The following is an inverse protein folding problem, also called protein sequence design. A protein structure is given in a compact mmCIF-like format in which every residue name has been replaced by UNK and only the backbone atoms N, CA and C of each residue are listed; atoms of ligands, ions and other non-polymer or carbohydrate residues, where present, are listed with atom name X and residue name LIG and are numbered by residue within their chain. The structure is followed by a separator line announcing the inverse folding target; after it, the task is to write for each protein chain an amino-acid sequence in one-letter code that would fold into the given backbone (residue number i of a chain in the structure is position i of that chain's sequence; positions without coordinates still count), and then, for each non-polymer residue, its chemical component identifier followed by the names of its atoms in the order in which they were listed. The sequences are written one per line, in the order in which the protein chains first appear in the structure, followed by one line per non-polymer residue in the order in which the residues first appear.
data_IF_900296730228
#
_entry.id   IF_900296730228
#
_cell.length_a   1.000
_cell.length_b   1.000
_cell.length_c   1.000
_cell.angle_alpha   90.00
_cell.angle_beta   90.00
_cell.angle_gamma   90.00
#
_symmetry.space_group_name_H-M   'P 1'
#
loop_
_entity.id
_entity.type
_entity.pdbx_description
1 polymer ?
#
# COMPACT_ATOMS: atom_id res chain seq x y z
N UNK A 1 18.37 -40.48 -0.49
CA UNK A 1 17.88 -40.38 1.08
C UNK A 1 18.57 -39.95 1.72
N UNK A 2 19.56 -38.98 1.52
CA UNK A 2 20.87 -38.25 2.13
C UNK A 2 20.91 -36.67 0.98
N UNK A 3 20.05 -35.97 1.65
CA UNK A 3 20.92 -34.53 1.17
C UNK A 3 19.83 -33.88 2.04
N UNK A 4 20.32 -33.10 3.45
CA UNK A 4 20.01 -31.90 4.26
C UNK A 4 20.56 -31.83 5.23
N UNK A 5 22.03 -32.10 5.73
CA UNK A 5 22.57 -31.50 6.69
C UNK A 5 23.51 -30.66 6.58
N UNK A 6 23.07 -29.51 6.29
CA UNK A 6 24.94 -28.43 6.34
C UNK A 6 24.48 -27.86 8.06
N UNK A 7 25.90 -28.57 8.71
CA UNK A 7 25.93 -28.09 10.11
C UNK A 7 26.15 -26.84 10.18
N UNK A 8 25.41 -25.33 11.10
CA UNK A 8 25.88 -24.89 11.32
C UNK A 8 26.80 -24.63 12.31
N UNK A 9 27.63 -24.46 12.59
CA UNK A 9 28.84 -24.09 13.55
C UNK A 9 28.87 -22.91 13.31
N UNK A 10 28.52 -21.79 13.69
CA UNK A 10 29.79 -20.46 13.62
C UNK A 10 29.68 -19.73 15.13
N UNK A 11 30.23 -19.97 15.71
CA UNK A 11 30.99 -18.99 16.73
C UNK A 11 31.18 -17.49 16.87
N UNK A 12 29.83 -17.16 16.68
CA UNK A 12 29.82 -15.27 16.76
C UNK A 12 31.39 -14.71 18.29
N UNK A 13 32.08 -14.68 17.96
CA UNK A 13 32.91 -13.72 19.09
C UNK A 13 32.53 -12.03 18.66
N UNK A 14 32.15 -11.37 19.70
CA UNK A 14 31.67 -9.67 19.62
C UNK A 14 32.66 -9.79 20.55
N UNK A 15 33.36 -8.88 19.97
CA UNK A 15 34.46 -7.49 20.40
C UNK A 15 33.87 -6.26 20.35
N UNK A 16 33.80 -5.65 21.88
CA UNK A 16 33.36 -4.51 22.37
C UNK A 16 35.00 -3.74 22.56
N UNK A 17 35.02 -2.61 21.44
CA UNK A 17 35.67 -1.82 21.81
C UNK A 17 34.66 -0.22 21.87
N UNK A 18 35.14 0.40 23.21
CA UNK A 18 34.57 1.85 23.16
C UNK A 18 35.50 2.85 22.82
N UNK A 19 35.15 3.71 22.07
CA UNK A 19 35.67 4.68 21.76
C UNK A 19 34.77 6.15 21.19
N UNK A 20 34.48 6.78 21.84
CA UNK A 20 33.95 8.33 21.71
C UNK A 20 32.43 7.83 20.91
N UNK A 21 31.52 7.36 21.61
CA UNK A 21 30.06 7.69 21.13
C UNK A 21 29.21 7.48 19.93
N UNK A 22 29.85 6.67 19.39
CA UNK A 22 29.45 5.78 18.17
C UNK A 22 29.76 4.30 17.96
N UNK A 23 28.11 3.32 18.06
CA UNK A 23 28.09 2.03 17.70
C UNK A 23 28.31 1.62 16.08
N UNK A 24 29.69 0.56 15.82
CA UNK A 24 29.85 0.17 14.47
C UNK A 24 30.11 -1.15 14.77
N UNK A 25 28.94 -1.79 14.13
CA UNK A 25 28.80 -3.47 14.08
C UNK A 25 29.35 -3.74 12.33
N UNK A 26 30.47 -3.95 12.88
CA UNK A 26 31.39 -5.28 11.82
C UNK A 26 31.28 -6.53 11.93
N UNK A 27 29.89 -6.78 10.59
CA UNK A 27 30.13 -8.29 9.86
C UNK A 27 31.10 -8.62 8.85
N UNK A 28 32.00 -9.88 9.43
CA UNK A 28 32.57 -10.38 8.71
C UNK A 28 32.42 -10.87 7.82
N UNK A 29 33.30 -10.77 6.38
CA UNK A 29 32.45 -11.34 5.09
C UNK A 29 33.04 -12.97 5.40
N UNK A 30 31.82 -14.10 5.04
CA UNK A 30 32.47 -15.40 4.47
C UNK A 30 32.47 -15.32 2.61
N UNK A 31 33.87 -15.54 2.31
CA UNK A 31 33.50 -15.99 0.90
C UNK A 31 33.14 -17.63 0.81
N UNK A 32 31.81 -17.24 -0.20
CA UNK A 32 31.62 -18.40 -0.56
C UNK A 32 32.12 -18.02 -2.24
N UNK A 33 32.68 -19.00 -2.63
CA UNK A 33 33.03 -19.51 -3.97
C UNK A 33 31.91 -19.83 -5.39
N UNK A 34 31.48 -18.14 -5.63
CA UNK A 34 30.75 -18.18 -7.03
C UNK A 34 30.64 -16.88 -7.78
N UNK A 35 30.87 -16.79 -8.74
CA UNK A 35 30.90 -14.88 -9.21
C UNK A 35 30.11 -14.56 -9.51
N UNK A 36 29.25 -14.59 -8.29
CA UNK A 36 28.07 -13.42 -8.76
C UNK A 36 27.81 -12.68 -7.47
N UNK A 37 28.21 -11.47 -7.63
CA UNK A 37 28.41 -10.36 -6.19
C UNK A 37 26.56 -10.05 -6.08
N UNK A 38 26.63 -10.87 -5.01
CA UNK A 38 25.11 -10.16 -4.00
C UNK A 38 25.48 -8.94 -3.80
N UNK A 39 24.93 -7.79 -4.46
CA UNK A 39 25.02 -6.38 -3.74
C UNK A 39 24.13 -6.59 -2.61
N UNK A 40 24.55 -6.68 -1.66
CA UNK A 40 23.71 -6.03 0.00
C UNK A 40 23.43 -4.78 0.08
N UNK A 41 22.12 -4.35 -0.01
CA UNK A 41 21.65 -3.26 -0.04
C UNK A 41 22.44 -2.19 1.67
N UNK A 42 23.58 -1.46 1.33
CA UNK A 42 24.41 -0.87 2.12
C UNK A 42 22.75 -0.04 3.18
N UNK A 43 23.28 0.18 4.26
CA UNK A 43 22.41 0.64 5.52
C UNK A 43 22.09 1.90 5.04
N UNK A 44 20.65 2.57 4.44
CA UNK A 44 20.77 3.90 4.34
C UNK A 44 21.06 4.63 5.46
N UNK A 45 22.14 6.04 4.94
CA UNK A 45 22.67 6.70 6.19
C UNK A 45 21.69 8.02 5.89
N UNK A 46 21.17 7.56 7.19
CA UNK A 46 20.38 8.60 7.60
C UNK A 46 20.26 10.12 8.03
N UNK A 47 21.16 10.31 7.58
CA UNK A 47 21.99 11.79 7.86
C UNK A 47 22.26 12.74 6.33
N UNK A 48 22.22 12.30 4.73
CA UNK A 48 22.20 12.60 3.48
C UNK A 48 21.13 12.77 2.91
N UNK A 49 20.57 13.81 2.29
CA UNK A 49 19.03 13.70 1.56
C UNK A 49 19.34 13.04 0.49
N UNK A 50 20.30 11.44 0.53
CA UNK A 50 20.01 10.29 -0.71
C UNK A 50 19.34 9.62 -1.13
N UNK A 51 17.92 10.30 -0.71
CA UNK A 51 16.53 9.41 -1.17
C UNK A 51 15.98 10.00 -2.54
N UNK A 52 16.60 11.11 -2.80
CA UNK A 52 16.48 11.78 -4.48
C UNK A 52 14.76 12.25 -3.96
N UNK A 53 14.22 12.53 -2.87
CA UNK A 53 13.34 13.28 -2.21
C UNK A 53 12.21 14.15 -3.01
N UNK A 54 13.31 15.35 -3.37
CA UNK A 54 13.15 16.46 -4.13
C UNK A 54 13.71 16.51 -5.49
N UNK A 55 14.01 15.75 -5.85
CA UNK A 55 14.83 15.67 -7.48
C UNK A 55 14.79 14.43 -8.21
N UNK A 56 15.04 14.58 -9.37
CA UNK A 56 14.90 13.20 -10.01
C UNK A 56 15.65 12.02 -9.65
N UNK A 57 15.85 11.19 -9.94
CA UNK A 57 16.63 9.93 -9.70
C UNK A 57 17.58 9.76 -10.85
N UNK A 58 18.85 10.02 -10.33
CA UNK A 58 20.09 9.78 -11.62
C UNK A 58 19.61 8.50 -12.40
N UNK A 59 20.53 8.15 -13.47
CA UNK A 59 20.46 6.95 -14.04
C UNK A 59 21.21 5.93 -13.09
N UNK A 60 22.27 6.31 -12.26
CA UNK A 60 23.04 5.36 -11.71
C UNK A 60 22.84 5.11 -10.54
N UNK A 61 21.62 5.13 -10.05
CA UNK A 61 20.91 5.03 -8.86
C UNK A 61 19.95 3.96 -9.36
N UNK A 62 19.66 3.67 -10.12
CA UNK A 62 18.11 2.83 -10.92
C UNK A 62 18.58 1.70 -9.85
N UNK A 63 17.83 0.81 -10.07
CA UNK A 63 17.21 -0.59 -9.81
C UNK A 63 17.09 -1.58 -10.98
N UNK A 64 17.08 -3.14 -10.54
CA UNK A 64 17.13 -4.28 -11.32
C UNK A 64 15.36 -4.14 -11.18
N UNK A 65 14.51 -4.97 -12.08
CA UNK A 65 13.56 -5.36 -12.29
C UNK A 65 13.18 -6.29 -11.00
N UNK A 66 14.37 -7.29 -10.52
CA UNK A 66 13.88 -8.28 -9.38
C UNK A 66 13.79 -7.26 -8.16
N UNK A 67 14.79 -6.07 -7.40
CA UNK A 67 14.57 -5.34 -6.38
C UNK A 67 13.38 -4.47 -6.56
N UNK A 68 12.71 -4.66 -7.50
CA UNK A 68 11.39 -3.20 -7.43
C UNK A 68 10.20 -4.54 -7.08
N UNK A 69 11.07 -5.44 -8.06
CA UNK A 69 9.57 -6.61 -7.85
C UNK A 69 9.52 -7.05 -6.12
N UNK A 70 10.75 -7.48 -5.60
CA UNK A 70 10.85 -7.72 -4.27
C UNK A 70 10.27 -6.85 -3.07
N UNK A 71 10.67 -5.17 -3.56
CA UNK A 71 10.17 -4.01 -3.17
C UNK A 71 8.72 -3.88 -3.09
N UNK A 72 8.24 -4.01 -4.36
CA UNK A 72 6.34 -3.76 -4.31
C UNK A 72 6.05 -4.93 -3.29
N UNK A 73 6.32 -6.42 -4.36
CA UNK A 73 5.60 -7.25 -3.49
C UNK A 73 5.60 -7.57 -2.46
N UNK A 74 6.58 -7.01 -1.24
CA UNK A 74 6.58 -6.74 0.00
C UNK A 74 5.55 -6.18 0.53
N UNK A 75 5.69 -5.05 0.25
CA UNK A 75 4.29 -4.02 0.28
C UNK A 75 2.67 -4.44 0.23
N UNK A 76 2.74 -5.30 -1.04
CA UNK A 76 1.89 -5.77 -1.12
C UNK A 76 0.72 -6.79 -0.55
N UNK A 77 1.83 -7.79 -0.08
CA UNK A 77 1.40 -8.70 1.03
C UNK A 77 0.80 -7.83 2.66
N UNK A 78 -0.26 -8.06 2.35
CA UNK A 78 -1.33 -6.93 3.71
C UNK A 78 -2.35 -8.47 4.14
N UNK A 79 -2.14 -8.18 5.31
CA UNK A 79 -3.44 -8.97 5.91
C UNK A 79 -4.96 -8.35 5.91
N UNK A 80 -4.97 -6.85 5.42
CA UNK A 80 -5.82 -6.20 5.29
C UNK A 80 -6.31 -6.33 3.28
N UNK A 81 -5.99 -6.88 2.54
CA UNK A 81 -6.35 -7.33 1.79
C UNK A 81 -7.22 -9.05 1.70
N UNK A 82 -6.48 -9.32 2.79
CA UNK A 82 -6.55 -10.93 3.24
C UNK A 82 -8.59 -10.88 3.83
N UNK A 83 -8.40 -9.61 4.90
CA UNK A 83 -9.67 -9.58 5.34
C UNK A 83 -10.81 -8.87 4.67
N UNK A 84 -10.26 -7.98 3.66
CA UNK A 84 -10.77 -7.84 2.28
C UNK A 84 -11.71 -9.07 1.57
N UNK A 85 -10.66 -10.15 1.16
CA UNK A 85 -11.18 -11.04 0.42
C UNK A 85 -12.38 -12.21 1.56
N UNK A 86 -12.20 -12.09 2.68
CA UNK A 86 -13.46 -12.74 4.18
C UNK A 86 -13.94 -12.06 3.61
N UNK A 87 -14.27 -11.35 3.57
CA UNK A 87 -15.72 -10.00 3.66
C UNK A 87 -16.31 -10.06 2.71
N UNK A 88 -15.50 -10.05 1.52
CA UNK A 88 -16.40 -10.63 -0.04
C UNK A 88 -16.84 -11.42 -0.05
N UNK A 89 -16.27 -12.98 0.64
CA UNK A 89 -17.13 -14.28 0.31
C UNK A 89 -18.43 -14.07 1.38
N UNK A 90 -18.44 -13.09 1.99
CA UNK A 90 -20.26 -13.11 2.60
C UNK A 90 -21.16 -12.39 1.48
N UNK A 91 -20.47 -12.07 0.35
CA UNK A 91 -21.61 -11.41 -0.43
C UNK A 91 -21.26 -11.66 -1.34
N UNK A 92 -20.21 -12.81 -2.07
CA UNK A 92 -20.52 -13.09 -3.18
C UNK A 92 -19.91 -14.11 -3.47
N UNK A 93 -20.60 -15.11 -4.64
CA UNK A 93 -20.71 -16.90 -4.69
C UNK A 93 -18.68 -16.91 -5.31
N UNK A 94 -18.40 -18.01 -4.90
CA UNK A 94 -16.97 -18.43 -4.76
C UNK A 94 -16.68 -17.88 -6.49
N UNK A 95 -17.33 -18.22 -7.77
CA UNK A 95 -16.97 -17.97 -9.23
C UNK A 95 -16.83 -16.30 -9.16
N UNK A 96 -17.92 -16.27 -8.74
CA UNK A 96 -18.26 -14.27 -8.69
C UNK A 96 -16.79 -13.50 -8.01
N UNK A 97 -16.66 -13.80 -6.42
CA UNK A 97 -15.13 -13.50 -6.38
C UNK A 97 -14.19 -13.52 -6.75
N UNK A 98 -13.91 -14.76 -7.50
CA UNK A 98 -12.47 -15.20 -8.74
C UNK A 98 -12.79 -13.71 -9.64
N UNK A 99 -13.72 -13.91 -9.75
CA UNK A 99 -13.84 -12.85 -11.29
C UNK A 99 -13.77 -11.52 -10.63
N UNK A 100 -14.53 -11.05 -9.91
CA UNK A 100 -14.13 -9.55 -8.92
C UNK A 100 -12.32 -9.20 -8.99
N UNK A 101 -11.59 -10.25 -8.23
CA UNK A 101 -10.42 -10.76 -7.94
C UNK A 101 -9.62 -10.22 -8.91
N UNK A 102 -9.53 -11.03 -9.95
CA UNK A 102 -9.39 -11.42 -11.76
C UNK A 102 -9.09 -9.70 -12.15
N UNK A 103 -10.73 -9.25 -12.13
CA UNK A 103 -11.25 -7.75 -12.99
C UNK A 103 -10.29 -6.89 -11.81
N UNK A 104 -10.87 -6.98 -11.23
CA UNK A 104 -10.11 -5.83 -9.74
C UNK A 104 -8.93 -5.86 -9.81
N UNK A 105 -7.72 -6.62 -10.07
CA UNK A 105 -6.42 -6.57 -10.03
C UNK A 105 -6.04 -6.14 -11.62
N UNK A 106 -6.56 -6.80 -12.22
CA UNK A 106 -5.77 -6.48 -14.18
C UNK A 106 -5.93 -4.44 -14.33
N UNK A 107 -7.28 -4.60 -13.44
CA UNK A 107 -7.65 -3.04 -13.71
C UNK A 107 -6.40 -2.14 -12.90
N UNK A 108 -6.25 -2.56 -11.87
CA UNK A 108 -4.65 -1.88 -10.81
C UNK A 108 -3.59 -2.20 -11.43
N UNK A 109 -3.37 -3.52 -11.92
CA UNK A 109 -2.30 -3.73 -12.92
C UNK A 109 -1.84 -2.69 -14.08
N UNK A 110 -3.37 -2.06 -14.72
CA UNK A 110 -3.06 -1.28 -16.02
C UNK A 110 -2.76 -0.22 -15.66
N UNK A 111 -3.38 0.42 -14.28
CA UNK A 111 -3.10 1.94 -13.02
C UNK A 111 -1.75 1.45 -12.96
N UNK A 112 -1.14 1.05 -12.08
CA UNK A 112 0.17 0.58 -11.86
C UNK A 112 1.26 0.93 -12.80
N UNK A 113 0.82 -0.11 -13.71
CA UNK A 113 1.63 0.19 -15.19
C UNK A 113 2.12 1.65 -15.78
N UNK A 114 0.91 2.13 -16.45
CA UNK A 114 0.74 3.13 -16.54
C UNK A 114 1.57 4.71 -15.79
N UNK A 115 1.49 4.57 -14.41
CA UNK A 115 1.18 5.48 -13.11
C UNK A 115 3.10 5.17 -13.34
N UNK A 116 3.96 3.90 -13.31
CA UNK A 116 5.02 3.09 -13.12
C UNK A 116 5.77 3.75 -14.32
N UNK A 117 5.70 3.71 -15.52
CA UNK A 117 6.44 4.11 -16.21
C UNK A 117 5.85 5.82 -16.54
N UNK A 118 4.94 6.67 -16.30
CA UNK A 118 5.68 7.95 -15.78
C UNK A 118 6.75 8.19 -14.77
N UNK A 119 7.03 7.40 -13.76
CA UNK A 119 8.04 7.24 -13.03
C UNK A 119 9.10 7.12 -13.18
N UNK A 120 8.85 5.86 -14.15
CA UNK A 120 10.20 5.66 -15.03
C UNK A 120 11.10 6.56 -15.57
N UNK A 121 9.89 7.32 -16.58
CA UNK A 121 10.24 8.61 -17.60
C UNK A 121 11.10 9.43 -16.71
N UNK A 122 10.66 9.86 -16.00
CA UNK A 122 10.50 11.72 -15.10
C UNK A 122 11.52 11.37 -13.97
N UNK A 123 11.92 10.33 -12.87
CA UNK A 123 12.55 9.86 -11.88
C UNK A 123 11.77 10.42 -10.79
N UNK A 124 10.39 10.63 -10.70
CA UNK A 124 9.74 11.87 -9.72
C UNK A 124 9.07 11.20 -8.57
N UNK A 125 9.16 11.49 -7.22
CA UNK A 125 8.35 11.35 -6.83
C UNK A 125 6.67 11.58 -7.33
N UNK A 126 5.81 10.73 -6.38
CA UNK A 126 4.32 11.29 -6.80
C UNK A 126 4.47 12.93 -6.53
N UNK A 127 4.69 13.54 -5.31
CA UNK A 127 4.72 14.94 -5.09
C UNK A 127 5.11 15.46 -5.86
N UNK A 128 6.47 15.01 -6.55
CA UNK A 128 7.00 15.86 -7.28
C UNK A 128 6.08 16.13 -9.04
N UNK A 129 5.80 14.54 -9.32
CA UNK A 129 4.43 14.75 -10.84
C UNK A 129 3.40 15.45 -10.84
N UNK A 130 2.83 15.55 -9.34
CA UNK A 130 1.38 16.28 -9.07
C UNK A 130 1.71 18.05 -9.22
N UNK A 131 3.40 18.41 -9.43
CA UNK A 131 3.16 19.65 -9.82
C UNK A 131 3.49 20.63 -10.73
N UNK A 132 3.25 19.36 -11.96
CA UNK A 132 2.95 19.53 -13.30
C UNK A 132 1.32 19.74 -13.65
N UNK A 133 0.78 19.10 -13.20
CA UNK A 133 -1.26 19.06 -13.04
C UNK A 133 -1.23 20.30 -12.27
N UNK A 134 -0.87 20.29 -10.84
CA UNK A 134 -1.85 21.23 -9.65
C UNK A 134 -0.83 22.40 -9.38
N UNK A 135 0.73 22.83 -9.77
CA UNK A 135 0.94 23.61 -9.45
C UNK A 135 1.86 23.44 -8.46
N UNK A 136 2.93 24.12 -7.63
CA UNK A 136 3.67 24.40 -6.58
C UNK A 136 3.58 23.82 -5.49
N UNK A 137 2.05 25.18 -5.03
CA UNK A 137 1.38 24.85 -3.70
C UNK A 137 0.08 24.00 -4.03
N UNK A 138 -0.77 23.63 -5.33
CA UNK A 138 -1.63 22.95 -5.17
C UNK A 138 -1.23 21.43 -5.07
N UNK A 139 0.06 20.88 -5.40
CA UNK A 139 1.04 19.72 -5.55
C UNK A 139 0.82 19.71 -4.00
N UNK A 140 1.05 20.41 -2.58
CA UNK A 140 1.11 20.10 -1.49
C UNK A 140 -0.26 19.59 -1.12
N UNK A 141 -1.38 20.22 -1.56
CA UNK A 141 -3.07 19.87 -1.45
C UNK A 141 -2.79 18.34 -1.67
N UNK A 142 -3.04 17.98 -3.46
CA UNK A 142 -2.94 16.90 -4.07
C UNK A 142 -2.06 15.81 -3.18
N UNK A 143 -1.01 16.34 -2.61
CA UNK A 143 0.12 14.92 -2.15
C UNK A 143 -0.93 14.36 -0.33
N UNK A 144 -1.44 15.54 0.13
CA UNK A 144 -1.88 15.22 1.35
C UNK A 144 -3.45 14.19 1.32
N UNK A 145 -3.63 13.85 0.57
CA UNK A 145 -4.47 12.59 0.22
C UNK A 145 -4.06 11.55 0.74
N UNK A 146 -2.22 11.41 0.35
CA UNK A 146 -1.60 10.29 0.67
C UNK A 146 -1.90 9.82 2.24
N UNK A 147 -1.12 10.89 3.02
CA UNK A 147 -0.68 10.35 4.45
C UNK A 147 -2.47 10.69 4.98
N UNK A 148 -3.50 11.24 4.54
CA UNK A 148 -4.77 10.95 4.94
C UNK A 148 -5.66 9.33 5.24
N UNK A 149 -5.06 8.82 3.87
CA UNK A 149 -5.72 7.64 3.18
C UNK A 149 -4.77 6.49 4.34
N UNK A 150 -2.92 6.79 4.45
CA UNK A 150 -2.45 6.10 5.30
C UNK A 150 -2.93 6.37 6.98
N UNK A 151 -3.41 7.51 7.07
CA UNK A 151 -3.90 7.69 8.80
C UNK A 151 -4.87 7.02 8.60
N UNK A 152 -5.99 6.42 7.83
CA UNK A 152 -7.28 5.85 7.90
C UNK A 152 -6.88 4.27 8.08
N UNK A 153 -5.68 3.87 6.85
CA UNK A 153 -5.23 2.20 6.98
C UNK A 153 -4.15 2.38 8.53
N UNK A 154 -3.57 2.97 8.65
CA UNK A 154 -2.97 2.66 10.17
C UNK A 154 -4.00 2.76 11.34
N UNK A 155 -5.18 3.52 11.65
CA UNK A 155 -6.68 3.23 12.23
C UNK A 155 -7.12 1.78 11.91
N UNK A 156 -7.38 1.17 11.35
CA UNK A 156 -7.97 0.23 10.61
C UNK A 156 -7.41 -0.94 10.95
N UNK A 157 -5.77 -0.84 10.80
CA UNK A 157 -5.31 -2.28 11.43
C UNK A 157 -4.70 -1.74 12.60
N UNK A 158 -4.71 -0.95 13.62
CA UNK A 158 -4.52 -0.52 15.21
C UNK A 158 -5.72 -1.13 15.99
N UNK A 159 -6.88 -1.18 15.23
CA UNK A 159 -8.15 -1.10 15.36
C UNK A 159 -8.17 -3.05 15.10
N UNK A 160 -8.00 -3.83 14.45
CA UNK A 160 -7.80 -4.96 14.01
C UNK A 160 -6.77 -5.74 15.06
N UNK A 161 -5.73 -4.97 15.45
CA UNK A 161 -4.85 -5.97 16.29
C UNK A 161 -5.69 -5.73 17.70
N UNK A 162 -6.04 -5.04 17.80
CA UNK A 162 -6.83 -4.97 19.44
C UNK A 162 -8.14 -5.65 19.88
N UNK A 163 -8.63 -5.68 18.28
CA UNK A 163 -9.66 -7.12 18.25
C UNK A 163 -9.05 -8.00 18.70
N UNK A 164 -7.89 -8.33 17.84
CA UNK A 164 -7.22 -9.89 18.13
C UNK A 164 -6.86 -10.27 19.36
N UNK A 165 -6.33 -9.08 20.25
CA UNK A 165 -6.09 -8.84 21.50
C UNK A 165 -7.17 -9.45 22.58
N UNK A 166 -7.99 -8.66 21.86
CA UNK A 166 -9.29 -8.97 22.67
C UNK A 166 -9.98 -10.35 22.53
N UNK A 167 -10.29 -10.72 21.51
CA UNK A 167 -11.11 -12.07 21.43
C UNK A 167 -9.63 -13.32 21.99
N UNK A 168 -8.46 -13.06 21.90
CA UNK A 168 -7.28 -14.13 22.69
C UNK A 168 -7.68 -14.10 24.29
N UNK A 169 -8.19 -12.81 24.83
CA UNK A 169 -8.07 -12.69 25.99
C UNK A 169 -9.39 -12.62 27.11
N UNK A 170 -10.77 -12.59 26.07
CA UNK A 170 -12.17 -13.04 26.32
C UNK A 170 -12.27 -11.56 26.98
N UNK A 171 -12.03 -10.70 26.47
CA UNK A 171 -11.64 -8.94 27.27
C UNK A 171 -13.78 -8.69 27.05
N UNK A 172 -14.37 -7.93 27.82
CA UNK A 172 -15.29 -7.46 27.44
C UNK A 172 -14.93 -5.71 26.32
N UNK A 173 -16.48 -5.88 25.88
CA UNK A 173 -16.35 -4.40 24.97
C UNK A 173 -15.41 -3.03 25.63
N UNK A 174 -15.61 -3.12 26.65
CA UNK A 174 -14.60 -1.69 27.31
C UNK A 174 -13.07 -1.90 27.41
N UNK A 175 -13.20 -3.72 27.78
CA UNK A 175 -11.78 -4.06 26.97
C UNK A 175 -11.33 -4.21 25.86
N UNK A 176 -12.09 -4.30 24.90
CA UNK A 176 -11.53 -4.20 23.50
C UNK A 176 -11.39 -2.62 23.06
N UNK A 177 -12.47 -2.29 23.73
CA UNK A 177 -11.99 -0.41 22.73
C UNK A 177 -10.58 -0.04 23.65
N UNK A 178 -10.25 -0.49 24.62
CA UNK A 178 -9.40 0.06 25.45
C UNK A 178 -7.90 -0.87 24.62
N UNK A 179 -8.10 -1.92 24.70
CA UNK A 179 -6.82 -2.82 23.74
C UNK A 179 -6.62 -2.10 22.04
N UNK A 180 -7.66 -1.89 21.41
CA UNK A 180 -7.64 -1.24 20.35
C UNK A 180 -7.09 0.13 20.29
N UNK A 181 -7.51 1.21 21.25
CA UNK A 181 -6.66 2.37 21.46
C UNK A 181 -4.94 2.05 21.90
N UNK A 182 -4.56 1.34 22.97
CA UNK A 182 -3.33 1.19 23.04
C UNK A 182 -2.78 0.26 21.80
N UNK A 183 -3.34 -0.51 21.11
CA UNK A 183 -2.32 -0.69 20.07
C UNK A 183 -2.05 0.40 18.62
N UNK A 184 -2.82 1.52 18.74
CA UNK A 184 -2.76 2.41 17.94
C UNK A 184 -1.53 3.33 18.77
N UNK A 185 -1.29 3.64 19.84
CA UNK A 185 -0.28 4.02 20.89
C UNK A 185 1.05 3.37 20.91
N UNK A 186 0.68 1.81 21.07
CA UNK A 186 1.93 1.24 20.74
C UNK A 186 3.00 1.09 19.57
N UNK A 187 2.18 1.27 18.81
CA UNK A 187 2.41 0.78 17.32
C UNK A 187 3.43 2.14 16.87
N UNK A 188 2.32 3.25 17.00
CA UNK A 188 3.12 4.75 17.26
C UNK A 188 4.44 4.93 17.68
N UNK A 189 4.32 4.39 18.74
CA UNK A 189 5.78 4.43 19.49
C UNK A 189 7.08 3.64 18.44
N UNK A 190 7.14 2.91 17.89
CA UNK A 190 7.30 1.82 17.15
C UNK A 190 8.07 3.19 15.61
N UNK A 191 6.74 3.65 15.07
CA UNK A 191 7.00 5.04 14.12
C UNK A 191 7.99 6.09 14.57
N UNK A 192 8.34 6.02 15.74
CA UNK A 192 9.40 6.99 16.71
C UNK A 192 10.43 6.87 16.51
N UNK A 193 10.69 5.13 16.67
CA UNK A 193 12.00 4.29 16.87
C UNK A 193 12.93 4.09 15.45
N UNK A 194 12.24 4.71 14.60
CA UNK A 194 12.95 5.36 12.82
C UNK A 194 12.64 3.91 11.79
N UNK A 195 12.93 3.86 10.93
CA UNK A 195 12.77 2.65 9.86
C UNK A 195 13.72 1.85 9.96
N UNK A 196 14.72 1.82 10.61
CA UNK A 196 15.82 0.57 10.95
C UNK A 196 15.05 -0.44 12.09
N UNK A 197 14.23 -0.29 12.59
CA UNK A 197 13.25 -1.28 13.48
C UNK A 197 12.13 -1.94 12.89
N UNK A 198 11.72 -1.49 11.81
CA UNK A 198 10.84 -1.79 10.85
C UNK A 198 11.52 -2.69 9.95
N UNK A 199 12.53 -2.34 9.15
CA UNK A 199 13.35 -3.31 7.95
C UNK A 199 13.19 -4.81 8.90
N UNK A 200 13.99 -4.75 10.19
CA UNK A 200 14.12 -6.72 11.02
C UNK A 200 12.56 -7.39 10.68
N UNK A 201 11.85 -6.56 11.32
CA UNK A 201 10.76 -7.09 11.08
C UNK A 201 10.24 -7.71 9.77
N UNK A 202 10.03 -6.92 8.72
CA UNK A 202 10.11 -7.22 6.91
C UNK A 202 10.42 -8.33 6.72
N UNK A 203 11.41 -8.56 7.19
CA UNK A 203 12.12 -9.97 6.70
C UNK A 203 11.31 -11.17 7.55
N UNK A 204 11.02 -10.81 8.53
CA UNK A 204 9.76 -11.86 9.65
C UNK A 204 8.24 -12.26 8.95
N UNK A 205 7.73 -11.19 8.64
CA UNK A 205 6.80 -10.66 8.33
C UNK A 205 6.19 -11.32 6.99
N UNK A 206 7.08 -11.11 6.23
CA UNK A 206 6.50 -11.40 4.62
C UNK A 206 6.40 -13.15 4.38
N UNK A 207 7.47 -14.07 4.90
CA UNK A 207 7.44 -15.45 5.03
C UNK A 207 6.12 -15.72 5.40
N UNK A 208 6.27 -15.85 6.74
CA UNK A 208 4.78 -15.93 7.90
C UNK A 208 3.48 -15.76 7.41
N UNK A 209 3.41 -14.13 6.91
CA UNK A 209 2.16 -13.97 5.75
C UNK A 209 2.09 -15.07 4.94
N UNK A 210 2.95 -15.57 4.54
CA UNK A 210 2.74 -16.24 2.58
C UNK A 210 2.22 -17.52 3.80
N UNK A 211 2.89 -18.22 4.22
CA UNK A 211 2.68 -19.79 5.47
C UNK A 211 1.41 -19.44 5.80
N UNK A 212 1.44 -18.84 6.99
CA UNK A 212 -0.05 -18.97 7.33
C UNK A 212 -1.14 -18.66 6.69
N UNK A 213 -1.51 -17.38 5.29
CA UNK A 213 -1.83 -17.19 4.49
C UNK A 213 -2.61 -18.72 3.91
N UNK A 214 -1.57 -19.50 3.52
CA UNK A 214 -1.39 -20.69 2.06
C UNK A 214 -1.71 -21.59 3.52
N UNK A 215 -1.50 -21.66 4.39
CA UNK A 215 -1.98 -22.96 5.90
C UNK A 215 -3.49 -23.40 6.21
N UNK A 216 -3.75 -21.76 6.40
CA UNK A 216 -5.09 -21.37 6.57
C UNK A 216 -6.29 -21.52 5.37
N UNK A 217 -5.89 -21.10 4.19
CA UNK A 217 -6.91 -21.53 3.07
C UNK A 217 -6.80 -23.39 3.04
N UNK A 218 -5.31 -23.87 3.08
CA UNK A 218 -5.22 -24.74 2.57
C UNK A 218 -6.60 -25.85 4.09
N UNK A 219 -6.25 -25.21 5.52
CA UNK A 219 -7.08 -26.11 6.19
C UNK A 219 -8.55 -25.70 5.97
N UNK A 220 -8.88 -24.25 5.52
CA UNK A 220 -10.23 -24.20 5.10
C UNK A 220 -10.84 -25.33 4.08
N UNK A 221 -10.18 -25.64 3.20
CA UNK A 221 -10.51 -25.73 2.34
C UNK A 221 -10.76 -27.57 2.27
N UNK A 222 -9.99 -28.11 3.85
CA UNK A 222 -10.12 -29.48 4.40
C UNK A 222 -11.63 -29.53 5.06
N UNK A 223 -11.81 -28.12 5.79
CA UNK A 223 -13.08 -27.81 6.65
C UNK A 223 -13.96 -28.29 5.70
N UNK A 224 -14.30 -27.20 4.87
CA UNK A 224 -15.71 -27.14 4.08
C UNK A 224 -15.72 -28.91 3.42
N UNK A 225 -14.71 -29.70 2.99
CA UNK A 225 -14.94 -30.77 2.46
C UNK A 225 -14.32 -31.24 1.24
N UNK A 226 -13.73 -29.91 0.59
CA UNK A 226 -12.87 -30.18 -0.56
C UNK A 226 -13.15 -28.81 -1.46
N UNK A 227 -12.74 -28.72 -2.40
CA UNK A 227 -12.77 -27.92 -3.39
C UNK A 227 -14.14 -27.65 -4.20
N UNK A 228 -15.21 -28.54 -4.36
CA UNK A 228 -16.06 -28.44 -4.84
C UNK A 228 -17.30 -27.55 -3.77
N UNK A 229 -16.76 -27.75 -2.86
CA UNK A 229 -18.20 -27.48 -1.64
C UNK A 229 -17.99 -25.47 -1.78
N UNK A 230 -16.74 -25.35 -2.12
CA UNK A 230 -16.29 -23.75 -2.22
C UNK A 230 -17.01 -22.97 -3.37
N UNK A 231 -16.99 -24.46 -4.63
CA UNK A 231 -17.83 -23.83 -5.75
C UNK A 231 -19.31 -23.50 -5.87
N UNK A 232 -19.73 -24.18 -4.93
CA UNK A 232 -21.08 -24.90 -4.10
C UNK A 232 -21.54 -23.65 -3.15
N UNK A 233 -20.64 -22.85 -2.78
CA UNK A 233 -21.12 -21.52 -1.84
C UNK A 233 -22.27 -20.78 -2.06
N UNK A 234 -22.88 -20.47 -1.22
CA UNK A 234 -24.00 -19.43 -1.98
C UNK A 234 -24.04 -18.10 -0.58
N UNK A 235 -23.45 -17.37 -0.86
CA UNK A 235 -23.32 -16.56 0.08
C UNK A 235 -24.84 -15.56 0.56
N UNK A 236 -24.43 -15.42 2.15
CA UNK A 236 -26.36 -15.13 3.29
C UNK A 236 -26.44 -13.76 2.60
N UNK A 237 -25.47 -12.73 1.96
CA UNK A 237 -25.92 -11.43 2.00
C UNK A 237 -25.46 -10.81 0.70
N UNK A 238 -26.19 -11.36 -0.56
CA UNK A 238 -25.56 -11.26 -1.84
C UNK A 238 -25.35 -9.79 -2.53
N UNK A 239 -24.11 -9.02 -2.61
CA UNK A 239 -23.72 -8.07 -3.57
C UNK A 239 -23.34 -7.76 -4.60
N UNK A 240 -23.44 -6.98 -5.63
CA UNK A 240 -23.52 -7.04 -6.59
C UNK A 240 -22.23 -7.36 -7.13
N UNK A 241 -22.20 -8.10 -8.39
CA UNK A 241 -20.19 -8.33 -8.98
C UNK A 241 -19.87 -6.94 -9.14
N UNK A 242 -20.14 -5.56 -9.43
CA UNK A 242 -19.43 -4.44 -9.51
C UNK A 242 -18.70 -3.84 -8.50
N UNK A 243 -20.07 -4.15 -7.23
CA UNK A 243 -19.45 -3.37 -6.00
C UNK A 243 -18.41 -4.30 -5.64
N UNK A 244 -17.93 -5.48 -6.05
CA UNK A 244 -17.30 -6.96 -5.49
C UNK A 244 -15.81 -5.90 -6.35
N UNK A 245 -16.35 -5.83 -7.70
CA UNK A 245 -14.54 -5.53 -8.59
C UNK A 245 -14.16 -4.13 -7.31
N UNK A 246 -15.21 -3.29 -7.36
CA UNK A 246 -15.02 -1.93 -6.57
C UNK A 246 -14.31 -2.05 -5.37
N UNK A 247 -14.59 -2.97 -4.72
CA UNK A 247 -14.17 -2.75 -3.43
C UNK A 247 -12.39 -3.87 -3.32
N UNK A 248 -12.57 -4.51 -4.67
CA UNK A 248 -11.03 -5.46 -5.23
C UNK A 248 -10.23 -3.97 -5.40
N UNK A 249 -10.70 -3.18 -5.80
CA UNK A 249 -10.21 -1.79 -7.22
C UNK A 249 -9.43 -0.76 -5.49
N UNK A 250 -10.15 -0.80 -4.53
CA UNK A 250 -10.49 0.03 -3.15
C UNK A 250 -9.26 -0.15 -2.47
N UNK A 251 -8.70 -1.83 -2.56
CA UNK A 251 -7.97 -2.57 -1.90
C UNK A 251 -6.06 -1.66 -2.34
N UNK A 252 -5.97 -1.16 -3.19
CA UNK A 252 -5.03 -0.90 -3.68
C UNK A 252 -4.52 0.08 -4.71
N UNK A 253 -5.88 1.06 -4.97
CA UNK A 253 -6.52 2.32 -6.04
C UNK A 253 -5.54 3.06 -5.60
N UNK A 254 -5.27 3.71 -4.60
CA UNK A 254 -4.47 4.69 -3.85
C UNK A 254 -3.10 4.41 -3.86
N UNK A 255 -2.45 3.41 -3.53
CA UNK A 255 -1.37 3.26 -3.72
C UNK A 255 -0.23 2.96 -5.43
N UNK A 256 -1.55 2.49 -6.13
CA UNK A 256 -1.62 2.26 -7.71
C UNK A 256 -1.16 3.40 -8.50
N UNK A 257 -1.97 4.73 -7.61
CA UNK A 257 -2.38 5.74 -8.22
C UNK A 257 -1.12 6.60 -8.02
N UNK A 258 -0.47 6.64 -6.79
CA UNK A 258 0.18 7.25 -5.87
C UNK A 258 1.57 6.61 -5.78
N UNK A 259 2.00 5.92 -4.83
CA UNK A 259 2.73 5.50 -4.12
C UNK A 259 4.09 4.90 -4.73
N UNK A 260 3.38 4.26 -5.87
CA UNK A 260 3.96 2.67 -6.61
C UNK A 260 4.85 4.19 -7.38
N UNK A 261 4.49 5.54 -7.87
CA UNK A 261 5.70 6.14 -8.36
C UNK A 261 6.83 6.48 -7.65
N UNK A 262 6.88 6.69 -6.27
CA UNK A 262 8.04 6.74 -5.43
C UNK A 262 8.61 5.19 -5.50
N UNK A 263 8.65 4.50 -5.70
CA UNK A 263 9.43 3.23 -6.42
C UNK A 263 9.73 3.12 -7.33
N UNK A 264 8.43 3.22 -8.44
CA UNK A 264 9.35 2.46 -9.59
C UNK A 264 9.91 3.83 -10.06
N UNK A 265 10.11 4.87 -9.73
CA UNK A 265 11.30 5.73 -10.72
C UNK A 265 12.76 5.38 -10.52
N UNK A 266 12.75 4.44 -9.77
CA UNK A 266 13.90 3.78 -10.01
C UNK A 266 14.31 2.75 -10.96
N UNK A 267 13.16 2.49 -11.69
CA UNK A 267 13.30 1.79 -12.43
C UNK A 267 14.70 1.73 -14.14
N UNK A 268 14.84 0.83 -14.31
CA UNK A 268 15.98 0.87 -15.19
C UNK A 268 15.53 0.67 -16.83
N UNK A 269 14.09 0.44 -16.81
CA UNK A 269 13.78 0.41 -18.09
C UNK A 269 11.97 0.26 -17.74
N UNK A 270 11.30 0.88 -18.82
CA UNK A 270 9.72 0.56 -19.06
C UNK A 270 9.15 -0.98 -18.65
N UNK A 271 10.34 -2.19 -19.35
CA UNK A 271 9.76 -3.20 -18.97
C UNK A 271 9.97 -3.51 -17.77
N UNK A 272 10.70 -3.12 -16.91
CA UNK A 272 11.06 -3.54 -15.32
C UNK A 272 9.87 -2.91 -14.65
N UNK A 273 9.97 -1.91 -14.96
CA UNK A 273 8.71 -1.48 -13.91
C UNK A 273 6.88 -1.80 -14.43
N UNK A 274 6.96 -2.32 -15.37
CA UNK A 274 5.59 -2.81 -15.59
C UNK A 274 5.29 -4.10 -15.32
N UNK A 275 5.99 -5.00 -15.10
CA UNK A 275 6.58 -6.46 -14.60
C UNK A 275 6.64 -6.06 -13.12
N UNK A 276 7.69 -5.62 -12.97
CA UNK A 276 7.65 -5.64 -11.19
C UNK A 276 6.23 -5.11 -10.59
N UNK A 277 5.67 -4.26 -11.48
CA UNK A 277 4.18 -3.85 -10.78
C UNK A 277 3.20 -4.33 -10.83
N UNK A 278 2.94 -5.32 -11.93
CA UNK A 278 1.90 -6.36 -12.13
C UNK A 278 2.19 -7.37 -11.10
N UNK A 279 3.66 -8.18 -11.27
CA UNK A 279 3.79 -9.25 -10.43
C UNK A 279 3.43 -9.32 -9.00
N UNK A 280 3.85 -8.19 -8.50
CA UNK A 280 3.37 -7.52 -7.10
C UNK A 280 2.07 -7.84 -6.94
N UNK A 281 1.24 -7.22 -7.79
CA UNK A 281 -0.27 -6.79 -7.51
C UNK A 281 -1.34 -7.76 -7.53
N UNK A 282 -0.80 -9.21 -9.23
CA UNK A 282 -1.27 -10.35 -9.27
C UNK A 282 -0.86 -10.96 -8.85
N UNK A 283 0.12 -11.09 -8.32
CA UNK A 283 0.93 -12.29 -7.38
C UNK A 283 -0.01 -12.15 -5.97
N UNK A 284 0.71 -10.88 -5.60
CA UNK A 284 0.82 -10.58 -3.69
C UNK A 284 -0.99 -10.62 -3.83
N UNK A 285 -1.64 -9.52 -3.97
CA UNK A 285 -2.66 -8.94 -3.87
C UNK A 285 -4.05 -10.29 -4.10
N UNK A 286 -3.53 -10.98 -5.38
CA UNK A 286 -4.82 -12.22 -5.31
C UNK A 286 -4.33 -13.09 -4.43
N UNK A 287 -3.15 -13.19 -4.18
CA UNK A 287 -2.92 -14.17 -3.13
C UNK A 287 -3.64 -14.32 -1.91
N UNK A 288 -3.63 -12.92 -1.12
CA UNK A 288 -4.17 -12.14 0.05
C UNK A 288 -5.33 -12.42 0.32
N UNK A 289 -6.18 -12.10 -1.03
CA UNK A 289 -7.59 -11.45 -0.89
C UNK A 289 -8.23 -13.41 -1.33
N UNK A 290 -7.30 -13.90 -2.05
CA UNK A 290 -7.95 -15.74 -2.16
C UNK A 290 -7.55 -16.34 -1.18
N UNK A 291 -6.90 -16.14 -0.13
CA UNK A 291 -6.92 -17.08 1.09
C UNK A 291 -7.95 -16.60 1.77
N UNK A 292 -7.82 -15.41 2.29
CA UNK A 292 -9.02 -14.47 2.80
C UNK A 292 -9.90 -14.95 2.49
N UNK A 293 -10.66 -15.23 1.14
CA UNK A 293 -11.80 -15.70 0.50
C UNK A 293 -12.04 -17.15 0.77
N UNK A 294 -11.59 -17.82 0.93
CA UNK A 294 -11.66 -19.32 0.50
C UNK A 294 -11.67 -19.35 2.60
N UNK A 295 -10.88 -18.66 3.16
CA UNK A 295 -10.81 -18.60 4.64
C UNK A 295 -12.40 -18.53 5.21
N UNK A 296 -13.20 -17.43 4.87
CA UNK A 296 -14.29 -16.93 4.76
C UNK A 296 -15.53 -17.94 4.23
N UNK A 297 -15.24 -18.60 2.90
CA UNK A 297 -16.42 -19.41 2.79
C UNK A 297 -16.33 -20.30 3.45
N UNK A 298 -15.32 -20.76 4.09
CA UNK A 298 -15.70 -22.39 4.27
C UNK A 298 -15.82 -22.25 6.02
N UNK A 299 -15.95 -21.18 6.76
CA UNK A 299 -16.17 -20.77 8.33
C UNK A 299 -17.63 -20.36 8.16
N UNK A 300 -17.62 -19.56 7.13
CA UNK A 300 -19.12 -18.69 6.59
C UNK A 300 -19.33 -17.34 7.72
N UNK A 301 -18.03 -17.31 7.56
CA UNK A 301 -17.59 -16.28 8.29
C UNK A 301 -16.94 -14.89 7.73
N UNK A 302 -16.76 -13.93 7.73
CA UNK A 302 -15.95 -12.68 6.88
C UNK A 302 -14.77 -12.27 7.76
N UNK A 303 -15.01 -12.61 9.66
CA UNK A 303 -14.48 -11.44 10.00
C UNK A 303 -12.90 -13.06 10.53
N UNK A 304 -11.49 -12.66 9.52
CA UNK A 304 -10.30 -13.10 9.87
C UNK A 304 -9.99 -13.58 11.05
N UNK A 305 -10.26 -12.62 12.04
CA UNK A 305 -9.81 -13.05 13.17
C UNK A 305 -10.40 -14.50 13.52
N UNK A 306 -11.88 -14.45 13.70
CA UNK A 306 -12.37 -15.19 14.20
C UNK A 306 -12.01 -17.18 13.70
N UNK A 307 -11.90 -16.34 11.74
CA UNK A 307 -11.79 -17.78 11.54
C UNK A 307 -10.07 -18.38 12.03
N UNK A 308 -8.82 -17.68 12.36
CA UNK A 308 -7.79 -18.61 12.45
C UNK A 308 -7.90 -18.36 14.08
N UNK A 309 -8.58 -17.86 14.99
CA UNK A 309 -9.04 -18.65 16.38
C UNK A 309 -9.81 -19.57 16.22
N UNK A 310 -10.57 -19.49 15.31
CA UNK A 310 -11.36 -21.60 15.47
C UNK A 310 -10.63 -22.37 14.92
N UNK A 311 -9.50 -22.19 14.02
CA UNK A 311 -8.41 -23.35 13.50
C UNK A 311 -7.25 -23.36 14.67
N UNK A 312 -7.31 -22.83 16.37
CA UNK A 312 -6.67 -22.56 17.51
C UNK A 312 -5.25 -22.08 16.60
N UNK A 313 -4.90 -21.77 15.64
CA UNK A 313 -4.11 -20.80 15.02
C UNK A 313 -3.46 -19.05 15.84
N UNK A 314 -3.72 -19.26 17.42
CA UNK A 314 -3.22 -18.26 18.16
C UNK A 314 -1.74 -17.81 17.92
N UNK A 315 -1.10 -18.63 18.39
CA UNK A 315 0.29 -18.42 18.22
C UNK A 315 0.65 -18.12 16.56
N UNK A 316 0.63 -18.40 15.57
CA UNK A 316 0.87 -18.35 14.10
C UNK A 316 0.20 -16.67 13.95
N UNK A 317 -0.91 -16.32 14.44
CA UNK A 317 -1.87 -15.25 13.75
C UNK A 317 -1.30 -13.98 15.24
N UNK A 318 -0.36 -14.64 16.11
CA UNK A 318 -0.19 -13.26 16.95
C UNK A 318 1.69 -12.78 16.10
N UNK A 319 2.12 -13.93 15.87
CA UNK A 319 3.46 -13.61 14.92
C UNK A 319 3.29 -12.66 13.82
N UNK A 320 2.18 -12.76 12.81
CA UNK A 320 1.98 -12.75 11.59
C UNK A 320 1.22 -11.26 11.81
N UNK A 321 0.20 -11.40 12.92
CA UNK A 321 -0.36 -9.79 13.07
C UNK A 321 0.28 -8.91 13.54
N UNK A 322 1.10 -9.16 14.64
CA UNK A 322 2.48 -8.03 14.64
C UNK A 322 3.51 -7.53 13.92
N UNK A 323 3.98 -8.50 13.28
CA UNK A 323 5.47 -8.39 12.67
C UNK A 323 4.54 -7.48 11.25
N UNK A 324 3.61 -8.28 10.58
CA UNK A 324 2.81 -7.42 9.41
C UNK A 324 2.48 -5.91 9.70
N UNK A 325 1.73 -6.20 10.85
CA UNK A 325 0.65 -4.83 11.07
C UNK A 325 1.82 -3.53 11.46
N UNK A 326 2.81 -4.22 12.65
CA UNK A 326 3.61 -3.34 13.10
C UNK A 326 4.74 -2.75 12.05
N UNK A 327 4.78 -3.46 11.23
CA UNK A 327 5.97 -3.12 10.09
C UNK A 327 4.83 -1.91 9.20
N UNK A 328 3.69 -2.49 8.96
CA UNK A 328 3.25 -1.06 7.64
C UNK A 328 2.71 -0.28 8.18
N UNK A 329 1.91 -0.24 9.73
CA UNK A 329 1.92 1.07 10.37
C UNK A 329 2.73 1.65 11.22
N UNK A 330 4.28 1.02 11.21
CA UNK A 330 5.28 1.92 11.25
C UNK A 330 5.90 3.02 9.94
N UNK A 331 5.74 2.21 8.90
CA UNK A 331 5.72 3.24 7.54
C UNK A 331 4.73 3.89 7.74
N UNK A 332 3.60 3.89 7.02
CA UNK A 332 2.45 4.31 7.06
C UNK A 332 2.52 5.86 7.96
N UNK A 333 2.61 5.59 9.05
CA UNK A 333 2.75 6.48 10.67
C UNK A 333 3.86 7.46 10.05
N UNK A 334 4.84 6.53 9.68
CA UNK A 334 6.24 7.79 9.48
C UNK A 334 6.22 8.42 8.16
N UNK A 335 5.73 8.04 6.97
CA UNK A 335 5.03 8.63 6.05
C UNK A 335 4.41 9.62 6.06
N UNK A 336 3.28 9.55 6.95
CA UNK A 336 2.10 10.41 7.29
C UNK A 336 2.75 11.70 8.25
N UNK A 337 3.80 11.72 8.81
CA UNK A 337 4.03 12.91 10.13
C UNK A 337 5.15 13.56 9.47
N UNK A 338 5.90 12.89 8.24
CA UNK A 338 6.87 13.33 7.56
C UNK A 338 6.04 14.38 6.91
N UNK A 339 5.44 13.89 6.05
CA UNK A 339 4.91 14.57 4.78
C UNK A 339 3.99 15.51 5.33
N UNK A 340 3.30 15.85 6.54
CA UNK A 340 2.49 17.14 7.30
C UNK A 340 3.11 18.24 8.00
N UNK A 341 4.45 16.93 8.18
CA UNK A 341 4.99 17.66 9.16
C UNK A 341 6.00 18.96 7.86
N UNK A 342 6.26 18.45 7.16
CA UNK A 342 6.86 19.35 5.74
C UNK A 342 5.72 19.75 5.16
N UNK A 343 4.77 19.56 5.21
CA UNK A 343 3.18 20.55 4.34
C UNK A 343 3.56 21.79 5.58
N UNK A 344 3.66 21.41 6.64
CA UNK A 344 2.61 22.79 7.60
C UNK A 344 3.80 23.29 8.31
N UNK A 345 5.04 22.76 8.30
CA UNK A 345 6.64 23.55 8.65
C UNK A 345 6.41 23.05 10.36
N UNK A 346 5.36 21.95 10.65
CA UNK A 346 5.86 21.60 12.23
C UNK A 346 6.60 20.59 12.42
N UNK A 347 6.52 20.49 13.94
CA UNK A 347 7.50 19.95 14.18
C UNK A 347 7.40 18.29 13.82
N UNK A 348 7.97 17.58 13.67
CA UNK A 348 7.30 16.11 13.17
C UNK A 348 6.97 15.16 14.18
N UNK A 349 8.05 15.01 16.12
CA UNK A 349 7.60 14.47 16.62
C UNK A 349 6.05 15.27 17.44
N UNK A 350 5.33 16.03 17.28
CA UNK A 350 4.10 16.75 17.93
C UNK A 350 2.99 16.07 16.78
N UNK A 351 3.61 16.44 15.46
CA UNK A 351 2.80 15.70 14.21
C UNK A 351 2.24 14.31 14.58
N UNK A 352 3.32 13.81 14.91
CA UNK A 352 3.20 11.81 15.25
C UNK A 352 2.11 12.18 16.79
N UNK A 353 2.65 12.44 17.39
CA UNK A 353 1.57 12.47 19.09
C UNK A 353 0.40 12.87 18.40
N UNK A 354 -0.24 13.85 17.86
CA UNK A 354 -1.10 14.08 17.10
C UNK A 354 -1.95 13.28 16.67
N UNK A 355 -1.35 12.73 15.43
CA UNK A 355 -1.64 11.78 14.86
C UNK A 355 -2.13 10.28 15.43
N UNK A 356 -1.35 9.65 16.38
CA UNK A 356 -1.56 8.78 17.33
C UNK A 356 -2.68 9.20 17.93
N UNK A 357 -2.67 10.45 18.38
CA UNK A 357 -3.71 10.63 19.22
C UNK A 357 -5.46 10.00 18.92
N UNK A 358 -5.54 11.48 17.56
CA UNK A 358 -6.41 10.91 16.54
C UNK A 358 -7.12 9.91 16.17
N UNK A 359 -5.99 8.43 15.67
CA UNK A 359 -6.18 7.60 15.56
C UNK A 359 -6.59 6.49 16.27
N UNK A 360 -5.97 6.96 17.98
CA UNK A 360 -6.77 5.89 18.87
C UNK A 360 -7.33 6.15 19.49
N UNK A 361 -7.99 7.50 18.94
CA UNK A 361 -9.97 8.06 19.36
C UNK A 361 -10.53 7.41 18.51
N UNK A 362 -10.24 6.93 16.77
CA UNK A 362 -10.45 6.60 15.50
C UNK A 362 -11.02 5.12 15.57
N UNK A 363 -10.13 4.62 16.75
CA UNK A 363 -10.38 2.72 16.87
C UNK A 363 -11.55 2.87 17.83
N UNK A 364 -12.06 3.53 18.04
CA UNK A 364 -13.29 3.62 19.11
C UNK A 364 -14.50 2.89 18.23
N UNK A 365 -14.63 4.16 16.70
CA UNK A 365 -15.41 3.43 15.42
C UNK A 365 -15.72 1.76 15.05
N UNK A 366 -14.71 1.43 15.40
CA UNK A 366 -14.47 -0.58 15.29
C UNK A 366 -14.42 -0.34 13.74
N UNK A 367 -13.13 0.32 13.25
CA UNK A 367 -13.21 0.62 11.43
C UNK A 367 -12.46 -0.73 11.15
N UNK A 368 -11.90 -2.07 11.86
CA UNK A 368 -12.07 -3.33 11.43
C UNK A 368 -13.11 -3.99 10.99
N UNK A 369 -14.70 -3.44 11.49
CA UNK A 369 -15.60 -3.77 11.02
C UNK A 369 -16.09 -4.41 9.48
N UNK A 370 -16.39 -5.36 8.86
CA UNK A 370 -16.24 -5.70 7.37
C UNK A 370 -17.15 -4.39 6.91
N UNK A 371 -18.18 -3.94 7.21
CA UNK A 371 -18.92 -2.61 6.55
C UNK A 371 -18.33 -1.22 6.39
N UNK A 372 -18.11 -1.42 7.75
CA UNK A 372 -16.80 0.17 7.78
C UNK A 372 -15.78 0.13 6.84
N UNK A 373 -14.65 -1.29 6.83
CA UNK A 373 -14.10 -1.32 6.03
C UNK A 373 -14.04 -1.63 4.42
N UNK A 374 -15.46 -1.94 4.03
CA UNK A 374 -16.13 -1.65 2.39
C UNK A 374 -16.63 -0.24 2.49
N UNK A 375 -17.03 0.50 3.28
CA UNK A 375 -17.25 1.70 3.32
C UNK A 375 -15.85 2.55 2.85
N UNK A 376 -15.06 2.57 3.31
CA UNK A 376 -13.45 2.57 3.71
C UNK A 376 -12.91 2.34 1.54
N UNK A 377 -13.23 1.09 1.30
CA UNK A 377 -12.45 0.82 0.49
C UNK A 377 -13.19 1.18 -1.16
N UNK A 378 -14.72 0.70 -0.67
CA UNK A 378 -15.59 1.55 -2.04
C UNK A 378 -15.47 3.13 -2.13
N UNK A 379 -15.63 4.21 -0.62
CA UNK A 379 -14.95 5.56 -1.23
C UNK A 379 -13.63 5.73 -1.71
N UNK A 380 -12.86 4.75 -0.96
CA UNK A 380 -11.27 5.29 -2.10
C UNK A 380 -11.38 4.50 -3.76
N UNK A 381 -12.24 3.27 -4.19
CA UNK A 381 -12.25 3.24 -5.74
C UNK A 381 -13.52 4.21 -6.14
N UNK A 382 -13.93 5.34 -5.28
CA UNK A 382 -14.74 6.44 -6.07
C UNK A 382 -13.67 7.75 -6.18
N UNK A 383 -13.40 8.03 -5.30
CA UNK A 383 -12.83 9.41 -4.97
C UNK A 383 -11.18 9.06 -5.81
N UNK A 384 -10.29 7.86 -5.56
CA UNK A 384 -8.87 8.24 -6.38
C UNK A 384 -9.15 8.18 -7.95
N UNK A 385 -9.70 7.04 -8.25
CA UNK A 385 -9.52 7.46 -9.72
C UNK A 385 -9.88 8.77 -10.21
N UNK A 386 -10.57 9.79 -10.15
CA UNK A 386 -10.89 11.05 -11.34
C UNK A 386 -9.32 11.49 -10.98
N UNK A 387 -8.57 11.59 -9.68
CA UNK A 387 -7.28 11.54 -9.32
C UNK A 387 -6.45 11.59 -10.19
N UNK A 388 -5.71 9.98 -10.54
CA UNK A 388 -5.33 9.08 -11.27
C UNK A 388 -5.75 9.28 -12.86
N UNK A 389 -6.97 9.74 -13.20
CA UNK A 389 -7.43 10.10 -14.27
C UNK A 389 -6.63 11.17 -14.93
N UNK A 390 -6.55 12.34 -13.69
CA UNK A 390 -5.84 14.31 -13.94
C UNK A 390 -4.56 13.61 -14.38
N UNK A 391 -3.98 12.99 -13.53
CA UNK A 391 -2.53 12.64 -13.62
C UNK A 391 -1.86 11.73 -15.17
N UNK A 392 -2.99 10.77 -15.00
CA UNK A 392 -2.64 9.91 -16.54
C UNK A 392 -2.87 11.27 -18.02
N UNK A 393 -4.15 11.92 -17.63
CA UNK A 393 -4.13 12.77 -18.83
C UNK A 393 -3.49 13.28 -19.39
N UNK A 394 -2.94 14.07 -18.02
CA UNK A 394 -1.16 15.66 -17.79
C UNK A 394 -0.40 14.83 -18.76
N UNK A 395 0.21 13.95 -18.43
CA UNK A 395 1.31 13.13 -19.20
C UNK A 395 1.14 12.93 -20.50
N UNK A 396 0.00 11.93 -20.40
CA UNK A 396 0.38 11.28 -21.77
C UNK A 396 -0.79 12.18 -22.80
N UNK A 397 -1.65 12.51 -22.67
CA UNK A 397 -2.78 13.38 -23.78
C UNK A 397 -2.01 14.72 -24.07
N UNK A 398 -2.06 15.57 -22.49
CA UNK A 398 -1.53 16.87 -22.81
C UNK A 398 -0.20 17.37 -23.35
N UNK A 399 1.13 16.43 -22.51
CA UNK A 399 1.94 16.80 -22.25
C UNK A 399 3.05 15.49 -23.71
N UNK A 400 1.50 14.74 -24.41
CA UNK A 400 2.50 13.92 -25.15
C UNK A 400 3.09 13.05 -24.68
N UNK A 401 3.00 12.24 -23.12
CA UNK A 401 4.30 11.06 -22.77
C UNK A 401 5.61 11.78 -22.60
N UNK A 402 5.73 13.23 -22.17
CA UNK A 402 6.86 13.80 -22.01
C UNK A 402 6.56 15.20 -21.22
N UNK A 403 6.85 15.42 -20.32
CA UNK A 403 7.44 16.58 -19.27
C UNK A 403 8.81 17.74 -19.72
N UNK A 404 8.48 18.65 -19.34
CA UNK A 404 9.99 19.61 -19.31
C UNK A 404 11.21 18.57 -17.80
N UNK A 405 11.96 18.93 -18.46
CA UNK A 405 12.81 18.48 -17.51
C UNK A 405 12.88 19.37 -16.45
N UNK A 406 13.03 18.18 -15.12
CA UNK A 406 12.18 19.24 -13.73
C UNK A 406 13.12 20.21 -13.61
N UNK A 407 14.52 20.03 -13.64
CA UNK A 407 15.61 21.27 -13.36
C UNK A 407 15.69 22.62 -14.18
N UNK A 408 14.78 22.44 -15.66
CA UNK A 408 14.33 23.80 -16.27
C UNK A 408 12.98 23.66 -16.28
N UNK A 409 11.97 23.21 -15.41
CA UNK A 409 10.57 23.94 -14.96
C UNK A 409 10.22 24.90 -14.17
N UNK A 410 9.67 25.61 -14.50
CA UNK A 410 9.46 26.74 -13.29
C UNK A 410 7.79 26.52 -13.16
N UNK A 411 7.08 26.54 -11.79
CA UNK A 411 5.93 26.03 -11.70
C UNK A 411 5.21 27.08 -11.58
N UNK A 412 3.89 27.17 -12.09
CA UNK A 412 2.49 28.15 -11.64
C UNK A 412 2.70 27.78 -9.78
N UNK A 413 2.37 28.74 -8.96
CA UNK A 413 1.99 28.63 -7.44
C UNK A 413 0.60 27.44 -7.71
N UNK A 414 -0.51 27.80 -8.29
CA UNK A 414 -1.95 27.07 -8.46
C UNK A 414 -2.21 27.14 -9.51
N UNK A 415 -2.65 25.78 -9.98
CA UNK A 415 -3.68 25.33 -10.80
C UNK A 415 -5.04 24.87 -11.16
N UNK A 416 -6.13 25.55 -10.84
CA UNK A 416 -7.60 25.52 -10.53
C UNK A 416 -8.09 24.40 -11.36
N UNK A 417 -7.42 24.24 -12.57
CA UNK A 417 -7.95 23.20 -13.72
C UNK A 417 -8.46 21.95 -12.87
N UNK A 418 -6.98 21.51 -12.49
CA UNK A 418 -7.49 19.60 -11.86
C UNK A 418 -8.00 19.21 -10.94
N UNK A 419 -8.42 20.94 -10.09
CA UNK A 419 -9.68 20.54 -9.13
C UNK A 419 -10.77 20.31 -9.32
N UNK A 420 -11.08 21.52 -10.37
CA UNK A 420 -12.43 21.76 -10.98
C UNK A 420 -12.55 20.48 -11.57
N UNK A 421 -11.55 19.68 -12.12
CA UNK A 421 -12.46 18.66 -13.30
C UNK A 421 -12.40 17.39 -12.42
N UNK A 422 -11.73 17.12 -10.88
CA UNK A 422 -11.76 16.08 -10.08
C UNK A 422 -13.39 16.06 -9.12
N UNK A 423 -13.96 17.49 -8.71
CA UNK A 423 -15.21 17.88 -8.54
C UNK A 423 -16.01 17.21 -9.61
N UNK A 424 -16.02 17.94 -10.60
CA UNK A 424 -17.03 17.27 -11.83
C UNK A 424 -17.13 15.89 -12.04
N UNK A 425 -15.75 15.37 -12.36
CA UNK A 425 -15.41 13.83 -12.28
C UNK A 425 -16.22 12.67 -11.44
N UNK A 426 -16.31 13.58 -10.01
CA UNK A 426 -16.87 13.10 -8.53
C UNK A 426 -18.46 13.11 -9.11
N UNK A 427 -19.12 13.62 -9.14
CA UNK A 427 -20.14 13.85 -9.70
C UNK A 427 -20.82 13.18 -11.16
N UNK A 428 -19.99 13.55 -12.23
CA UNK A 428 -20.31 12.20 -12.90
C UNK A 428 -19.99 10.65 -12.41
N UNK A 429 -19.22 10.40 -11.89
CA UNK A 429 -19.13 8.90 -11.35
C UNK A 429 -20.33 8.47 -10.55
N UNK A 430 -21.42 9.74 -9.84
CA UNK A 430 -22.58 9.44 -9.19
C UNK A 430 -23.83 9.24 -10.54
N UNK A 431 -23.48 9.88 -11.39
CA UNK A 431 -24.82 9.97 -12.57
C UNK A 431 -24.74 8.95 -13.61
N UNK A 432 -23.24 8.72 -13.48
CA UNK A 432 -23.31 7.36 -14.55
C UNK A 432 -23.56 5.86 -14.26
N UNK A 433 -25.31 5.82 -14.78
CA UNK A 433 -25.69 4.16 -13.85
C UNK A 433 -25.16 2.76 -14.57
N UNK A 434 -23.95 3.32 -15.28
CA UNK A 434 -23.61 1.75 -15.72
C UNK A 434 -21.98 1.55 -15.47
N UNK A 435 -21.40 0.28 -15.93
CA UNK A 435 -19.97 0.35 -15.89
C UNK A 435 -19.49 0.23 -14.47
N UNK A 436 -17.79 0.40 -14.20
CA UNK A 436 -17.35 0.09 -13.15
C UNK A 436 -17.31 1.68 -12.75
N UNK A 437 -17.43 2.29 -11.23
CA UNK A 437 -17.20 3.30 -10.50
C UNK A 437 -16.05 4.32 -11.00
N UNK A 438 -14.49 3.07 -10.52
CA UNK A 438 -13.44 3.53 -10.37
C UNK A 438 -13.01 3.61 -12.17
N UNK A 439 -13.44 3.19 -13.13
CA UNK A 439 -13.25 3.51 -14.84
C UNK A 439 -14.13 4.67 -15.25
N UNK A 440 -15.27 4.71 -15.08
CA UNK A 440 -16.24 5.97 -14.74
C UNK A 440 -15.21 7.41 -14.13
N UNK A 441 -14.90 7.04 -13.03
CA UNK A 441 -13.93 7.79 -12.66
C UNK A 441 -12.63 8.68 -13.11
N UNK A 442 -11.70 7.36 -13.84
CA UNK A 442 -10.44 7.82 -14.13
C UNK A 442 -10.98 8.13 -15.71
N UNK A 443 -11.87 7.88 -16.79
CA UNK A 443 -12.22 8.43 -17.87
C UNK A 443 -13.02 9.70 -17.74
N UNK A 444 -13.28 9.60 -17.21
CA UNK A 444 -14.15 11.09 -16.97
C UNK A 444 -12.99 12.30 -16.43
N UNK A 445 -12.59 12.04 -15.55
CA UNK A 445 -11.12 12.76 -14.86
C UNK A 445 -9.93 13.18 -15.84
N UNK A 446 -9.97 12.36 -17.00
CA UNK A 446 -8.92 12.12 -17.89
C UNK A 446 -9.76 13.03 -19.25
N UNK A 447 -10.56 12.71 -19.69
CA UNK A 447 -11.35 13.73 -20.59
C UNK A 447 -11.89 14.69 -20.66
N UNK A 448 -12.45 14.96 -19.28
CA UNK A 448 -12.57 16.45 -18.44
C UNK A 448 -11.49 17.28 -18.58
N UNK A 449 -10.19 16.65 -17.79
CA UNK A 449 -9.04 17.23 -17.45
C UNK A 449 -8.46 17.56 -18.90
N UNK A 450 -8.32 17.06 -19.83
CA UNK A 450 -7.80 17.35 -21.87
C UNK A 450 -9.15 18.11 -22.00
N UNK A 451 -9.72 18.05 -22.00
CA UNK A 451 -11.18 19.03 -22.49
C UNK A 451 -10.52 20.49 -21.77
N UNK A 452 -10.76 20.44 -20.78
CA UNK A 452 -10.41 21.81 -19.98
C UNK A 452 -9.27 22.26 -20.10
N UNK A 453 -8.39 21.56 -20.42
CA UNK A 453 -7.16 22.62 -20.02
C UNK A 453 -6.88 23.01 -21.94
N UNK A 454 -7.39 22.18 -22.76
CA UNK A 454 -7.27 22.23 -24.00
C UNK A 454 -7.72 23.83 -23.95
N UNK A 455 -9.19 23.71 -23.72
CA UNK A 455 -9.81 25.23 -23.79
C UNK A 455 -8.96 26.31 -23.10
N UNK A 456 -9.00 25.94 -21.76
CA UNK A 456 -8.45 27.07 -21.12
C UNK A 456 -6.59 27.83 -21.21
N UNK A 457 -6.52 26.60 -21.82
CA UNK A 457 -4.49 26.87 -21.57
C UNK A 457 -3.79 27.27 -20.49
N UNK A 458 -4.02 26.47 -19.26
CA UNK A 458 -3.31 26.84 -18.40
C UNK A 458 -1.47 26.77 -18.67
N UNK A 459 -0.64 27.71 -18.44
CA UNK A 459 0.63 27.73 -18.70
C UNK A 459 0.72 27.30 -17.13
N UNK A 460 0.76 26.25 -16.76
CA UNK A 460 1.34 25.64 -15.62
C UNK A 460 2.85 24.92 -15.50
N UNK A 461 2.99 25.31 -16.56
CA UNK A 461 4.85 24.88 -16.65
C UNK A 461 5.66 25.42 -17.67
N UNK A 462 6.75 26.58 -17.51
CA UNK A 462 7.56 27.13 -18.03
C UNK A 462 9.01 26.97 -18.22
N UNK A 463 9.79 26.41 -19.19
CA UNK A 463 11.02 26.29 -19.47
C UNK A 463 11.51 28.00 -18.33
N UNK A 464 12.49 27.48 -17.59
CA UNK A 464 13.57 28.68 -16.86
C UNK A 464 13.95 29.48 -18.09
N UNK A 465 14.29 30.72 -18.53
CA UNK A 465 14.68 31.45 -18.96
C UNK A 465 15.81 31.40 -18.56
N UNK A 466 17.00 30.68 -19.07
CA UNK A 466 18.26 30.99 -18.13
C UNK A 466 19.37 32.13 -18.13
#
# INVERSE_FOLDING_TARGET
MDFLFVQFHSTIKLNFKTHHGSFFYYVKEYRCMSKEKLEFVEPVDTNTDNEYSREPVPLGARKSCFSLTIVWTGFVFLVTSMMAGGGLAAGLTFNELLLAMILGNIFLCIIAGLVSVIAYKTGLTFALLTRYSFGQEGSRIASLFVPIVNLGWYTIQAALYGHFIAQVFNLSYTGEVIAMMLSAVIMGIFAVLGIKSLAVFGYIAIPSIVFLSLGTAARSVQTIGGWQELFNYVPLQPIDLLSGITIVIGTWILSTATCIADIMRYGKSKKDVITASTIGLLGGNTLMISCGAIAGVAMNDGDLINVLLSFGLVFPSLLLLTTNIFTTNGANLYSTSLNLANSFKLNRNMMLAVLIAISALATMTQPYKIDSLFVFLSTLGIIVPPLCGIILADFYLVHRGKYIDYHKATFKKWNLVPWITWAIALVCVKFIPFGLPSLNGIVSGALLYALITYIVKPNVVSESKG
#
